data_IF_367127331791
#
_entry.id   IF_367127331791
#
_cell.length_a   1.000
_cell.length_b   1.000
_cell.length_c   1.000
_cell.angle_alpha   90.00
_cell.angle_beta   90.00
_cell.angle_gamma   90.00
#
_symmetry.space_group_name_H-M   'P 1'
#
loop_
_entity.id
_entity.type
_entity.pdbx_description
1 polymer ?
#
# COMPACT_ATOMS: atom_id res chain seq x y z
N UNK A 1 -7.64 -15.52 -15.09
CA UNK A 1 -6.32 -15.29 -15.30
C UNK A 1 -5.98 -15.85 -16.97
N UNK A 2 -7.24 -16.85 -17.67
CA UNK A 2 -7.07 -16.80 -18.88
C UNK A 2 -7.64 -15.94 -19.68
N UNK A 3 -8.95 -15.16 -19.29
CA UNK A 3 -9.60 -14.79 -20.23
C UNK A 3 -8.71 -12.98 -19.99
N UNK A 4 -7.53 -13.00 -19.15
CA UNK A 4 -6.99 -11.53 -19.37
C UNK A 4 -5.28 -11.13 -20.31
N UNK A 5 -5.86 -9.78 -20.75
CA UNK A 5 -4.96 -9.51 -21.84
C UNK A 5 -3.30 -10.00 -21.28
N UNK A 6 -2.80 -9.83 -20.51
CA UNK A 6 -1.54 -10.03 -18.76
C UNK A 6 -2.14 -10.96 -18.01
N UNK A 7 -1.30 -11.74 -17.78
CA UNK A 7 -1.29 -13.18 -16.75
C UNK A 7 -0.79 -12.09 -14.87
N UNK A 8 -1.25 -11.19 -15.20
CA UNK A 8 -1.02 -10.44 -13.92
C UNK A 8 -2.24 -10.60 -13.09
N UNK A 9 -2.23 -10.44 -11.98
CA UNK A 9 -2.98 -10.41 -10.58
C UNK A 9 -2.61 -9.36 -9.43
N UNK A 10 -3.57 -9.13 -9.50
CA UNK A 10 -4.01 -7.60 -8.67
C UNK A 10 -4.50 -7.98 -7.36
N UNK A 11 -4.01 -8.33 -6.35
CA UNK A 11 -4.90 -8.95 -4.91
C UNK A 11 -4.54 -7.69 -3.99
N UNK A 12 -6.29 -7.00 -3.50
CA UNK A 12 -6.25 -5.98 -2.40
C UNK A 12 -7.08 -6.81 -1.25
N UNK A 13 -6.50 -6.07 0.12
CA UNK A 13 -6.46 -6.61 1.28
C UNK A 13 -6.94 -5.12 1.69
N UNK A 14 -8.48 -5.37 2.12
CA UNK A 14 -9.11 -3.73 3.23
C UNK A 14 -8.34 -3.31 4.39
N UNK A 15 -9.11 -2.31 4.68
CA UNK A 15 -8.62 -1.98 5.95
C UNK A 15 -9.42 -2.43 7.21
N UNK A 16 -9.37 -1.99 8.28
CA UNK A 16 -9.97 -1.57 9.37
C UNK A 16 -11.23 -0.89 9.31
N UNK A 17 -12.99 -1.57 10.05
CA UNK A 17 -14.28 -0.90 9.45
C UNK A 17 -14.28 -0.82 8.72
N UNK A 18 -14.68 -2.25 7.90
CA UNK A 18 -14.40 -2.32 5.98
C UNK A 18 -15.95 -3.32 6.23
N UNK A 19 -17.25 -3.61 5.37
CA UNK A 19 -17.75 -4.50 5.28
C UNK A 19 -17.72 -5.57 3.86
N UNK A 20 -17.73 -6.18 3.40
CA UNK A 20 -17.48 -6.72 2.19
C UNK A 20 -17.71 -6.36 0.81
N UNK A 21 -19.12 -5.59 1.14
CA UNK A 21 -19.58 -4.89 0.01
C UNK A 21 -18.79 -3.18 -0.27
N UNK A 22 -18.39 -2.43 0.28
CA UNK A 22 -17.29 -1.52 0.52
C UNK A 22 -15.98 -2.14 0.39
N UNK A 23 -15.54 -3.30 0.37
CA UNK A 23 -14.63 -3.67 0.19
C UNK A 23 -14.94 -4.19 -1.68
N UNK A 24 -15.84 -4.84 -2.25
CA UNK A 24 -15.71 -4.80 -3.51
C UNK A 24 -15.78 -3.34 -4.52
N UNK A 25 -16.77 -2.78 -3.95
CA UNK A 25 -16.85 -1.33 -4.56
C UNK A 25 -15.36 -0.65 -4.75
N UNK A 26 -14.40 -0.38 -3.62
CA UNK A 26 -13.57 0.10 -3.73
C UNK A 26 -12.57 -0.60 -4.72
N UNK A 27 -12.12 -2.06 -4.78
CA UNK A 27 -11.31 -2.83 -5.16
C UNK A 27 -12.00 -2.31 -7.13
N UNK A 28 -13.23 -2.63 -7.13
CA UNK A 28 -13.88 -2.20 -8.44
C UNK A 28 -13.22 -0.47 -9.11
N UNK A 29 -13.98 -0.20 -8.12
CA UNK A 29 -13.24 1.65 -8.55
C UNK A 29 -11.83 1.75 -8.93
N UNK A 30 -11.00 0.96 -8.25
CA UNK A 30 -9.29 1.03 -8.11
C UNK A 30 -9.42 0.21 -9.54
N UNK A 31 -9.54 -1.09 -9.98
CA UNK A 31 -9.96 -1.83 -11.13
C UNK A 31 -9.72 -0.44 -12.42
N UNK A 32 -11.09 0.21 -12.32
CA UNK A 32 -11.53 1.08 -13.01
C UNK A 32 -10.61 2.08 -13.61
N UNK A 33 -10.17 2.85 -12.27
CA UNK A 33 -9.32 4.05 -12.70
C UNK A 33 -8.15 3.80 -12.97
N UNK A 34 -7.51 2.64 -12.57
CA UNK A 34 -6.14 2.28 -13.00
C UNK A 34 -5.98 1.65 -13.94
N UNK A 35 -7.08 1.27 -15.40
CA UNK A 35 -7.31 0.42 -15.85
C UNK A 35 -6.72 -0.86 -15.96
N UNK A 36 -6.32 -1.52 -14.76
CA UNK A 36 -5.77 -3.03 -14.65
C UNK A 36 -6.19 -3.69 -15.40
N UNK A 37 -5.09 -4.31 -16.62
CA UNK A 37 -5.14 -5.25 -17.76
C UNK A 37 -5.25 -6.72 -17.16
N UNK A 38 -4.63 -7.04 -15.37
CA UNK A 38 -4.99 -8.24 -15.21
C UNK A 38 -6.51 -8.62 -14.36
N UNK A 39 -6.38 -10.10 -13.41
CA UNK A 39 -7.34 -9.99 -13.02
C UNK A 39 -6.86 -9.99 -11.86
N UNK A 40 -8.18 -8.71 -10.91
CA UNK A 40 -8.42 -8.49 -9.63
C UNK A 40 -8.81 -9.21 -8.71
N UNK A 41 -8.25 -9.07 -7.59
CA UNK A 41 -8.61 -10.31 -6.77
C UNK A 41 -9.04 -9.30 -4.86
N UNK A 42 -10.36 -9.50 -4.47
CA UNK A 42 -10.51 -8.68 -3.31
C UNK A 42 -10.42 -9.50 -2.09
N UNK A 43 -9.34 -9.66 -1.19
CA UNK A 43 -9.25 -10.58 -0.16
C UNK A 43 -10.16 -9.94 1.21
N UNK A 44 -11.27 -10.76 1.35
CA UNK A 44 -12.44 -10.17 2.17
C UNK A 44 -11.55 -10.71 3.51
N UNK A 45 -11.15 -9.90 4.43
CA UNK A 45 -11.30 -10.68 5.45
C UNK A 45 -12.69 -10.07 7.12
N UNK A 46 -12.57 -11.06 7.84
CA UNK A 46 -13.95 -10.76 9.00
C UNK A 46 -13.21 -9.54 9.74
N UNK A 47 -13.77 -8.16 9.16
CA UNK A 47 -13.68 -6.76 9.88
C UNK A 47 -14.98 -6.66 10.46
N UNK A 48 -15.22 -6.02 12.09
CA UNK A 48 -16.58 -6.18 12.50
C UNK A 48 -17.34 -5.04 11.86
N UNK A 49 -16.61 -4.23 10.70
CA UNK A 49 -17.45 -2.89 10.55
C UNK A 49 -18.08 -2.19 11.39
N UNK A 50 -17.28 -1.75 12.27
CA UNK A 50 -17.30 -0.89 13.37
C UNK A 50 -16.82 -0.34 13.64
N UNK A 51 -17.18 1.64 14.18
CA UNK A 51 -15.88 2.45 14.52
C UNK A 51 -15.37 1.63 15.86
N UNK A 52 -15.84 0.89 16.78
CA UNK A 52 -15.09 0.64 17.82
C UNK A 52 -14.74 -0.68 17.97
N UNK A 53 -14.88 -1.51 16.82
CA UNK A 53 -14.69 -2.87 16.86
C UNK A 53 -12.64 -2.96 16.63
N UNK A 54 -11.87 -1.91 16.72
CA UNK A 54 -10.75 -1.90 16.30
C UNK A 54 -10.11 -3.30 17.25
N UNK A 55 -10.20 -3.31 18.05
CA UNK A 55 -9.40 -4.94 18.71
C UNK A 55 -9.89 -6.06 18.30
N UNK A 56 -11.03 -5.99 18.24
CA UNK A 56 -12.08 -7.31 17.48
C UNK A 56 -11.04 -7.52 15.50
N UNK A 57 -10.46 -6.55 15.00
CA UNK A 57 -10.22 -5.99 13.87
C UNK A 57 -8.99 -6.66 13.75
N UNK A 58 -7.75 -6.05 15.54
CA UNK A 58 -6.78 -6.69 15.24
C UNK A 58 -6.47 -8.15 15.37
N UNK A 59 -7.59 -8.97 16.14
CA UNK A 59 -7.65 -10.10 16.38
C UNK A 59 -8.00 -11.16 14.93
N UNK A 60 -8.46 -10.84 14.24
CA UNK A 60 -9.28 -10.74 12.67
C UNK A 60 -8.15 -10.85 11.99
N UNK A 61 -7.48 -10.02 11.80
CA UNK A 61 -6.06 -10.18 10.77
C UNK A 61 -5.32 -11.11 10.99
N UNK A 62 -4.88 -11.60 12.45
CA UNK A 62 -4.45 -12.53 12.94
C UNK A 62 -4.88 -14.43 12.50
N UNK A 63 -6.10 -14.11 12.46
CA UNK A 63 -7.00 -15.43 12.48
C UNK A 63 -7.07 -15.38 10.80
N UNK A 64 -6.91 -14.51 10.01
CA UNK A 64 -6.91 -14.27 8.48
C UNK A 64 -6.06 -14.65 7.71
N UNK A 65 -4.76 -14.17 8.57
CA UNK A 65 -3.54 -14.53 7.83
C UNK A 65 -3.23 -15.60 6.94
N UNK A 66 -4.06 -17.15 7.49
CA UNK A 66 -3.17 -18.27 6.94
C UNK A 66 -3.92 -18.25 5.78
N UNK A 67 -5.07 -18.13 5.46
CA UNK A 67 -6.51 -17.44 4.59
C UNK A 67 -5.62 -16.78 3.02
N UNK A 68 -4.78 -15.95 3.62
CA UNK A 68 -4.44 -15.13 3.04
C UNK A 68 -2.94 -15.33 2.32
N UNK A 69 -2.31 -16.12 2.75
CA UNK A 69 -1.27 -16.87 2.33
C UNK A 69 -1.57 -18.16 1.54
N UNK A 70 -2.84 -18.89 1.58
CA UNK A 70 -3.17 -19.91 0.99
C UNK A 70 -4.10 -19.03 -0.69
N UNK A 71 -4.58 -17.93 -0.09
CA UNK A 71 -5.00 -16.99 -1.72
C UNK A 71 -3.84 -16.94 -2.24
N UNK A 72 -2.84 -16.65 -1.87
CA UNK A 72 -1.97 -16.12 -2.57
C UNK A 72 -0.87 -17.37 -3.08
N UNK A 73 -0.84 -18.16 -2.95
CA UNK A 73 -0.51 -20.27 -2.95
C UNK A 73 -0.96 -20.24 -4.19
N UNK A 74 -2.67 -20.53 -4.10
CA UNK A 74 -3.59 -20.19 -5.29
C UNK A 74 -3.15 -19.43 -6.58
N UNK A 75 -3.39 -18.26 -6.13
CA UNK A 75 -3.17 -17.45 -7.31
C UNK A 75 -1.75 -17.33 -7.92
N UNK A 76 -0.73 -17.75 -7.25
CA UNK A 76 0.76 -18.51 -7.98
C UNK A 76 0.06 -19.98 -8.69
N UNK A 77 -0.77 -20.47 -8.38
CA UNK A 77 -0.24 -22.19 -8.67
C UNK A 77 -1.43 -21.65 -9.96
N UNK A 78 -2.62 -20.71 -9.91
CA UNK A 78 -3.21 -20.54 -11.32
C UNK A 78 -2.89 -20.27 -12.55
N UNK A 79 -1.77 -20.00 -12.65
CA UNK A 79 -0.59 -19.58 -13.78
C UNK A 79 -0.18 -17.81 -13.92
N UNK A 80 -0.72 -17.27 -12.46
CA UNK A 80 -0.17 -15.59 -12.77
C UNK A 80 1.83 -15.63 -13.15
N UNK A 81 1.79 -14.38 -13.74
CA UNK A 81 2.84 -14.48 -13.87
C UNK A 81 3.83 -13.14 -12.89
N UNK A 82 2.94 -12.54 -12.88
CA UNK A 82 3.23 -11.69 -11.70
C UNK A 82 1.88 -11.31 -10.51
N UNK A 83 2.04 -10.67 -9.62
CA UNK A 83 1.23 -10.49 -7.91
C UNK A 83 1.76 -9.24 -7.91
N UNK A 84 0.96 -8.17 -7.89
CA UNK A 84 1.11 -7.04 -6.95
C UNK A 84 -0.41 -6.89 -6.00
N UNK A 85 0.36 -6.59 -4.88
CA UNK A 85 -0.68 -6.53 -3.55
C UNK A 85 -0.21 -5.10 -3.29
N UNK A 86 -1.78 -4.85 -2.74
CA UNK A 86 -1.99 -3.76 -2.39
C UNK A 86 -3.15 -3.47 -1.14
N UNK A 87 -2.29 -2.94 0.21
CA UNK A 87 -3.05 -3.37 1.34
C UNK A 87 -3.40 -1.87 1.86
N UNK A 88 -4.33 -1.98 2.37
CA UNK A 88 -4.63 -0.38 3.43
C UNK A 88 -5.03 -0.50 4.65
N UNK A 89 -4.62 0.37 5.29
CA UNK A 89 -4.82 0.02 6.91
C UNK A 89 -3.82 -0.99 7.54
N UNK A 90 -5.06 -1.80 8.41
CA UNK A 90 -4.99 -2.73 8.92
C UNK A 90 -4.82 -4.05 8.46
N UNK A 91 -5.64 -4.16 6.72
CA UNK A 91 -5.15 -5.00 5.89
C UNK A 91 -3.57 -5.07 5.07
N UNK A 92 -2.88 -4.29 5.92
CA UNK A 92 -1.27 -3.92 5.46
C UNK A 92 -0.32 -4.72 6.63
N UNK A 93 -1.14 -4.90 7.77
CA UNK A 93 -0.42 -5.40 9.15
C UNK A 93 -0.73 -7.19 8.36
N UNK A 94 -1.63 -7.69 8.40
CA UNK A 94 -2.47 -8.79 7.53
C UNK A 94 -1.40 -9.09 6.63
N UNK A 95 -1.31 -8.26 5.41
CA UNK A 95 -0.62 -8.68 4.53
C UNK A 95 0.89 -9.41 5.12
N UNK A 96 1.49 -8.44 5.42
CA UNK A 96 3.05 -8.14 5.97
C UNK A 96 3.18 -10.06 7.18
N UNK A 97 2.06 -9.96 7.61
CA UNK A 97 1.96 -11.21 8.39
C UNK A 97 2.34 -12.61 7.64
N UNK A 98 0.68 -12.39 6.59
CA UNK A 98 0.66 -13.56 5.56
C UNK A 98 2.52 -13.50 4.28
N UNK A 99 2.64 -12.63 4.24
CA UNK A 99 4.54 -12.68 3.39
C UNK A 99 5.38 -13.08 4.58
N UNK A 100 5.24 -12.45 5.51
CA UNK A 100 6.35 -13.47 6.57
C UNK A 100 6.04 -14.80 6.81
N UNK A 101 5.20 -15.53 6.91
CA UNK A 101 4.65 -16.94 7.26
C UNK A 101 5.06 -17.82 5.68
N UNK A 102 4.94 -17.45 4.40
CA UNK A 102 5.22 -17.46 2.81
C UNK A 102 6.84 -17.61 3.06
N UNK A 103 7.40 -17.04 4.10
CA UNK A 103 8.64 -17.05 3.80
C UNK A 103 9.52 -18.02 4.60
N UNK A 104 8.71 -17.99 6.01
CA UNK A 104 8.88 -19.08 7.00
C UNK A 104 8.83 -19.92 6.55
N UNK A 105 7.75 -20.56 5.95
CA UNK A 105 7.50 -21.96 4.70
C UNK A 105 8.43 -22.43 3.86
N UNK A 106 8.70 -21.42 3.40
CA UNK A 106 10.24 -21.41 2.58
C UNK A 106 9.30 -21.67 1.04
N UNK A 107 7.98 -20.87 1.03
CA UNK A 107 7.68 -20.87 -0.52
C UNK A 107 8.07 -19.58 -1.27
N UNK A 108 9.01 -20.20 -1.37
CA UNK A 108 9.42 -18.72 -2.50
C UNK A 108 9.36 -18.76 -3.92
N UNK A 109 8.38 -19.77 -4.51
CA UNK A 109 7.93 -19.78 -5.76
C UNK A 109 6.97 -18.85 -5.51
N UNK A 110 5.95 -18.66 -4.73
CA UNK A 110 5.27 -17.95 -4.25
C UNK A 110 5.73 -16.27 -3.93
N UNK A 111 6.30 -16.12 -3.63
CA UNK A 111 7.44 -14.64 -3.05
C UNK A 111 8.03 -14.13 -4.21
N UNK A 112 8.66 -15.18 -5.18
CA UNK A 112 9.19 -14.77 -6.03
C UNK A 112 8.29 -14.16 -7.27
N UNK A 113 6.61 -14.06 -7.28
CA UNK A 113 5.82 -13.87 -8.19
C UNK A 113 5.55 -12.95 -7.83
N UNK A 114 5.70 -12.34 -6.18
CA UNK A 114 5.03 -10.73 -5.88
C UNK A 114 5.80 -9.70 -6.60
N UNK A 115 5.21 -9.30 -7.28
CA UNK A 115 6.34 -8.08 -8.37
C UNK A 115 6.21 -6.52 -7.91
N UNK A 116 5.63 -6.13 -7.09
CA UNK A 116 5.23 -5.28 -6.19
C UNK A 116 4.22 -5.56 -4.80
N UNK A 117 4.52 -4.67 -3.88
CA UNK A 117 3.69 -4.48 -2.35
C UNK A 117 3.79 -2.81 -2.48
N UNK A 118 2.37 -2.51 -2.88
CA UNK A 118 1.83 -1.27 -2.09
C UNK A 118 1.01 -1.48 -0.75
N UNK A 119 1.24 -0.55 -0.04
CA UNK A 119 1.11 -0.32 1.85
C UNK A 119 0.45 1.21 1.79
N UNK A 120 -0.77 1.15 2.15
CA UNK A 120 -1.61 2.23 2.36
C UNK A 120 -2.01 2.42 3.47
N UNK A 121 -1.26 3.87 3.57
CA UNK A 121 -1.59 4.02 5.35
C UNK A 121 -1.43 3.15 6.25
N UNK A 122 -0.38 2.36 6.17
CA UNK A 122 -0.54 0.97 6.85
C UNK A 122 -0.40 1.41 8.66
N UNK A 123 -1.27 0.65 9.21
CA UNK A 123 -1.85 0.41 10.76
C UNK A 123 -0.89 -0.93 11.17
N UNK A 124 0.35 -0.44 11.03
CA UNK A 124 1.19 -1.39 11.89
C UNK A 124 2.26 -1.37 12.78
N UNK A 125 2.90 -1.37 13.33
CA UNK A 125 3.69 -1.19 13.91
C UNK A 125 5.27 -0.94 13.51
N UNK A 126 6.08 -0.35 13.57
CA UNK A 126 7.35 -0.12 12.88
C UNK A 126 8.23 -1.14 13.06
N UNK A 127 8.47 -1.55 14.00
CA UNK A 127 9.47 -2.95 14.74
C UNK A 127 8.84 -4.21 14.18
N UNK A 128 7.33 -4.45 14.33
CA UNK A 128 6.47 -5.56 13.87
C UNK A 128 7.17 -5.26 12.10
N UNK A 129 6.85 -4.15 11.31
CA UNK A 129 7.15 -4.19 10.22
C UNK A 129 8.45 -4.57 9.84
N UNK A 130 9.52 -3.91 10.82
CA UNK A 130 11.05 -4.48 10.48
C UNK A 130 11.41 -6.07 10.58
N UNK A 131 10.42 -6.43 11.63
CA UNK A 131 10.58 -8.17 11.92
C UNK A 131 10.19 -8.82 10.90
N UNK A 132 9.10 -8.50 10.47
CA UNK A 132 8.99 -9.31 9.24
C UNK A 132 8.69 -9.20 7.77
N UNK A 133 9.67 -7.76 7.72
CA UNK A 133 10.10 -7.85 6.56
C UNK A 133 11.56 -8.24 6.71
N UNK A 134 12.56 -8.28 7.75
CA UNK A 134 13.63 -9.34 7.91
C UNK A 134 13.53 -10.86 7.70
N UNK A 135 12.18 -11.18 8.21
CA UNK A 135 12.33 -12.88 7.93
C UNK A 135 11.58 -13.31 6.09
N UNK A 136 11.32 -12.31 5.47
CA UNK A 136 11.24 -12.17 4.52
C UNK A 136 12.44 -12.37 3.72
N UNK A 137 13.55 -11.95 4.16
CA UNK A 137 14.62 -11.56 3.56
C UNK A 137 14.98 -10.40 2.48
N UNK A 138 15.19 -11.08 1.33
CA UNK A 138 14.63 -9.97 0.15
C UNK A 138 13.62 -9.18 -0.02
N UNK A 139 13.02 -8.29 0.09
CA UNK A 139 11.78 -7.97 -0.09
C UNK A 139 11.50 -7.51 -1.72
N UNK A 140 10.19 -8.19 -1.40
CA UNK A 140 9.33 -7.67 -3.53
C UNK A 140 9.82 -6.56 -3.80
N UNK A 141 10.06 -6.18 -4.76
CA UNK A 141 10.13 -4.58 -5.44
C UNK A 141 9.50 -4.47 -6.61
N UNK A 142 9.26 -3.36 -6.75
CA UNK A 142 9.02 -2.16 -5.92
C UNK A 142 8.55 -2.41 -4.45
N UNK A 143 8.90 -2.04 -3.51
CA UNK A 143 8.06 -1.99 -2.05
C UNK A 143 7.73 -0.46 -1.74
N UNK A 144 6.42 0.18 -1.72
CA UNK A 144 5.89 1.31 -1.61
C UNK A 144 5.06 1.37 -0.23
N UNK A 145 5.63 2.75 0.41
CA UNK A 145 4.51 3.21 1.67
C UNK A 145 4.15 4.09 1.31
N UNK A 146 2.83 3.75 1.31
CA UNK A 146 2.05 5.79 1.09
C UNK A 146 1.70 5.74 2.83
N UNK A 147 2.09 6.76 3.25
CA UNK A 147 2.21 7.20 4.56
C UNK A 147 1.87 9.05 4.98
N UNK A 148 1.12 9.68 5.63
CA UNK A 148 1.02 10.94 5.82
C UNK A 148 1.16 11.34 7.88
N UNK A 149 1.72 11.99 8.04
CA UNK A 149 2.02 12.56 9.45
C UNK A 149 0.95 13.12 9.96
N UNK A 150 -0.47 13.35 8.78
CA UNK A 150 -1.61 14.11 9.26
C UNK A 150 -2.74 12.98 9.64
N UNK A 151 -2.27 12.25 9.51
CA UNK A 151 -3.30 10.53 9.45
C UNK A 151 -3.92 10.87 10.80
N UNK A 152 -5.30 10.98 10.99
CA UNK A 152 -5.73 10.90 12.05
C UNK A 152 -6.42 9.68 12.70
N UNK A 153 -6.90 8.97 12.00
CA UNK A 153 -6.93 7.38 12.16
C UNK A 153 -5.58 6.64 12.72
N UNK A 154 -4.78 6.80 12.13
CA UNK A 154 -3.29 5.76 12.47
C UNK A 154 -2.90 6.58 13.61
N UNK A 155 -2.92 8.09 14.13
CA UNK A 155 -2.21 8.20 15.61
C UNK A 155 -3.79 7.70 16.80
N UNK A 156 -4.70 8.14 16.40
CA UNK A 156 -5.84 7.43 17.04
C UNK A 156 -5.51 5.49 17.49
N UNK A 157 -5.44 5.31 16.36
CA UNK A 157 -5.05 3.51 16.35
C UNK A 157 -3.82 3.29 17.02
N UNK A 158 -2.67 4.31 17.05
CA UNK A 158 -1.16 4.67 17.91
C UNK A 158 -1.68 4.33 19.61
N UNK A 159 -2.86 5.33 19.90
CA UNK A 159 -3.32 5.12 21.09
C UNK A 159 -4.04 4.21 21.88
N UNK A 160 -4.72 3.57 21.25
CA UNK A 160 -5.30 2.83 21.82
C UNK A 160 -4.56 1.30 21.79
N UNK A 161 -3.08 1.31 20.91
CA UNK A 161 -2.17 0.51 21.19
C UNK A 161 -1.27 1.02 22.00
N UNK A 162 -1.33 1.91 22.83
CA UNK A 162 -0.29 2.47 23.70
C UNK A 162 1.01 2.96 22.84
N UNK A 163 1.10 3.01 21.80
CA UNK A 163 2.30 2.99 20.64
C UNK A 163 2.12 4.71 20.46
N UNK A 164 3.63 5.05 19.85
CA UNK A 164 3.75 6.51 19.47
C UNK A 164 3.68 6.42 18.20
N UNK A 165 3.67 5.72 17.02
CA UNK A 165 3.81 5.92 15.95
C UNK A 165 3.45 4.81 15.33
N UNK A 166 2.68 4.60 13.82
CA UNK A 166 2.55 3.64 13.18
C UNK A 166 3.46 3.96 11.96
N UNK A 167 3.77 2.76 11.30
CA UNK A 167 4.66 2.89 9.87
C UNK A 167 3.70 3.91 8.36
N UNK A 168 2.95 3.98 8.49
CA UNK A 168 2.08 4.96 8.06
C UNK A 168 1.79 6.33 8.56
N UNK A 169 2.12 6.65 9.28
CA UNK A 169 2.71 8.25 10.04
C UNK A 169 4.08 7.97 10.35
N UNK A 170 4.36 7.01 9.79
CA UNK A 170 6.57 7.54 10.61
C UNK A 170 6.93 8.86 9.64
N UNK A 171 7.47 9.52 10.80
CA UNK A 171 8.16 10.69 10.54
C UNK A 171 9.86 10.35 10.02
N UNK A 172 10.36 10.16 10.97
CA UNK A 172 11.82 9.29 10.94
C UNK A 172 12.18 7.75 10.04
N UNK A 173 12.69 8.29 8.45
CA UNK A 173 13.08 7.26 7.58
C UNK A 173 14.02 6.52 7.90
N UNK A 174 14.95 6.85 8.85
CA UNK A 174 16.36 6.33 9.42
C UNK A 174 15.35 5.09 10.16
N UNK A 175 14.78 5.05 10.34
CA UNK A 175 14.29 3.66 11.17
C UNK A 175 13.65 2.56 10.02
N UNK A 176 14.08 2.76 8.76
CA UNK A 176 13.61 1.84 7.60
C UNK A 176 15.03 2.01 6.58
N UNK A 177 15.70 2.37 6.85
CA UNK A 177 17.23 2.58 6.55
C UNK A 177 18.11 1.28 6.20
N UNK A 178 18.09 -0.08 6.79
CA UNK A 178 17.91 -1.38 7.01
C UNK A 178 17.43 -2.24 5.71
N UNK A 179 16.42 -1.50 5.38
CA UNK A 179 15.19 -1.97 4.19
C UNK A 179 15.20 -1.65 3.06
N UNK A 180 14.93 -1.72 1.72
CA UNK A 180 14.88 -1.47 0.58
C UNK A 180 13.36 -1.15 0.63
N UNK A 181 12.68 0.30 0.90
CA UNK A 181 11.72 0.38 0.89
C UNK A 181 11.21 1.92 0.51
N UNK A 182 10.57 2.22 -0.60
CA UNK A 182 9.98 3.90 -0.62
C UNK A 182 8.89 4.34 0.03
N UNK A 183 9.25 5.03 0.99
CA UNK A 183 7.74 5.66 1.75
C UNK A 183 7.80 7.15 0.56
N UNK A 184 6.25 7.13 0.27
CA UNK A 184 5.67 8.30 -0.27
C UNK A 184 4.80 9.23 0.92
N UNK A 185 5.46 10.42 1.00
CA UNK A 185 4.53 11.54 2.02
C UNK A 185 3.50 11.62 1.50
N UNK A 186 2.55 11.57 1.51
CA UNK A 186 1.10 12.15 0.62
C UNK A 186 0.62 12.92 1.92
N UNK A 187 1.07 13.50 2.66
CA UNK A 187 0.83 14.69 3.82
C UNK A 187 -0.02 16.39 2.86
N UNK A 188 0.37 16.45 2.35
CA UNK A 188 -0.16 17.52 1.47
C UNK A 188 -1.72 16.94 0.92
N UNK A 189 -1.40 16.13 0.64
CA UNK A 189 -3.13 15.53 -0.06
C UNK A 189 -4.20 15.18 0.46
N UNK A 190 -3.64 15.00 2.45
CA UNK A 190 -4.88 14.85 3.28
C UNK A 190 -5.37 15.89 3.84
N UNK A 191 -6.51 16.37 2.85
CA UNK A 191 -7.82 17.08 3.54
C UNK A 191 -8.78 16.45 4.14
N UNK A 192 -8.95 17.04 5.40
CA UNK A 192 -10.23 16.36 6.08
C UNK A 192 -9.73 15.99 7.59
N UNK A 193 -10.59 14.67 7.53
CA UNK A 193 -10.01 13.61 8.73
C UNK A 193 -8.96 12.59 8.35
N UNK A 194 -8.11 12.99 7.15
CA UNK A 194 -6.92 12.54 7.04
C UNK A 194 -6.71 10.99 6.73
N UNK A 195 -7.36 10.53 6.97
CA UNK A 195 -7.10 8.64 6.83
C UNK A 195 -7.28 8.67 5.01
N UNK A 196 -6.29 8.71 4.35
CA UNK A 196 -5.73 8.78 3.08
C UNK A 196 -6.51 7.46 2.67
N UNK A 197 -7.36 7.73 1.06
CA UNK A 197 -7.55 6.30 0.47
C UNK A 197 -7.43 6.87 -1.04
N UNK A 198 -6.57 6.00 -1.69
CA UNK A 198 -5.67 5.92 -2.87
C UNK A 198 -6.82 6.58 -3.54
N UNK A 199 -8.07 6.02 -3.74
CA UNK A 199 -9.00 6.41 -4.51
C UNK A 199 -9.62 7.79 -4.55
N UNK A 200 -9.31 8.51 -3.76
CA UNK A 200 -9.83 9.97 -3.55
C UNK A 200 -9.11 10.60 -4.10
N UNK A 201 -7.36 10.58 -4.82
CA UNK A 201 -6.81 11.22 -5.35
C UNK A 201 -5.95 10.78 -6.96
N UNK A 202 -6.83 12.41 -7.61
CA UNK A 202 -6.53 11.51 -9.17
C UNK A 202 -4.67 11.29 -9.38
N UNK A 203 -4.16 12.30 -8.76
CA UNK A 203 -2.74 12.31 -8.77
C UNK A 203 -1.80 11.55 -8.83
N UNK A 204 -2.50 10.13 -6.99
CA UNK A 204 -1.85 9.34 -6.78
C UNK A 204 -2.72 7.70 -8.13
N UNK A 205 -3.42 8.25 -8.35
CA UNK A 205 -4.18 7.07 -9.41
C UNK A 205 -3.14 6.88 -10.77
N UNK A 206 -2.79 8.49 -11.06
CA UNK A 206 -1.66 8.45 -11.98
C UNK A 206 -0.36 7.83 -11.37
N UNK A 207 0.32 8.02 -10.14
CA UNK A 207 1.45 7.89 -9.67
C UNK A 207 1.37 5.69 -9.53
N UNK A 208 0.32 5.30 -9.26
CA UNK A 208 0.20 3.91 -9.36
C UNK A 208 0.23 3.16 -11.20
N UNK A 209 -0.47 3.94 -11.89
CA UNK A 209 -0.76 3.66 -13.27
C UNK A 209 0.78 3.89 -13.47
N UNK A 210 1.75 4.65 -13.18
CA UNK A 210 2.96 4.74 -14.02
C UNK A 210 3.85 3.81 -13.33
N UNK A 211 3.87 3.42 -12.04
CA UNK A 211 4.59 1.97 -12.03
C UNK A 211 5.12 0.94 -12.22
N UNK A 212 5.99 1.29 -12.99
CA UNK A 212 6.82 -0.22 -13.66
C UNK A 212 8.35 0.23 -13.62
N UNK A 213 8.49 1.62 -12.73
CA UNK A 213 9.87 2.57 -11.90
C UNK A 213 9.44 3.23 -11.63
N UNK A 214 9.48 3.75 -10.11
CA UNK A 214 9.26 5.15 -9.34
C UNK A 214 10.32 5.71 -9.90
N UNK A 215 11.49 5.52 -10.49
CA UNK A 215 12.40 6.66 -10.98
C UNK A 215 11.82 6.93 -12.74
N UNK A 216 11.10 5.92 -13.35
CA UNK A 216 10.86 6.36 -14.54
C UNK A 216 9.59 7.23 -14.75
N UNK A 217 8.49 6.97 -13.46
CA UNK A 217 7.19 7.54 -13.05
C UNK A 217 7.80 9.38 -13.07
N UNK A 218 8.80 9.62 -12.32
CA UNK A 218 9.01 10.48 -12.16
C UNK A 218 10.47 11.28 -13.17
N UNK A 219 10.27 10.80 -13.84
CA UNK A 219 11.09 11.39 -15.56
C UNK A 219 10.19 11.75 -16.24
N UNK A 220 9.42 10.73 -16.59
CA UNK A 220 8.09 11.40 -17.56
C UNK A 220 7.27 12.05 -16.90
N UNK A 221 7.45 12.27 -15.80
CA UNK A 221 6.53 13.48 -14.67
C UNK A 221 7.13 15.09 -15.29
N UNK A 222 8.39 14.40 -15.09
CA UNK A 222 9.28 15.79 -15.58
C UNK A 222 9.38 16.68 -16.96
N UNK A 223 8.85 15.43 -18.06
CA UNK A 223 8.27 16.52 -19.49
C UNK A 223 7.28 15.99 -19.50
N UNK A 224 6.23 15.90 -18.53
CA UNK A 224 5.01 16.12 -19.06
C UNK A 224 4.06 17.26 -17.72
N UNK A 225 4.47 18.23 -17.99
CA UNK A 225 3.36 19.25 -17.18
C UNK A 225 2.22 18.99 -15.65
N UNK A 226 2.01 17.61 -15.71
CA UNK A 226 0.53 17.70 -15.18
C UNK A 226 1.19 16.10 -14.15
N UNK A 227 0.59 16.53 -13.31
CA UNK A 227 0.13 15.47 -11.89
C UNK A 227 0.93 15.83 -10.44
N UNK A 228 2.20 15.14 -10.50
CA UNK A 228 3.21 15.37 -9.50
C UNK A 228 4.09 15.48 -9.09
N UNK A 229 4.76 16.75 -8.54
CA UNK A 229 6.12 17.01 -8.11
C UNK A 229 6.71 15.90 -7.14
N UNK A 230 8.08 15.43 -7.10
CA UNK A 230 8.55 14.75 -6.30
C UNK A 230 8.73 16.56 -5.65
N UNK A 231 8.80 17.06 -4.21
CA UNK A 231 9.20 17.79 -3.36
C UNK A 231 10.50 17.79 -2.66
N UNK A 232 10.68 17.07 -1.27
CA UNK A 232 12.07 16.62 -0.92
C UNK A 232 11.90 14.85 -0.97
N UNK A 233 13.34 14.05 -1.49
CA UNK A 233 13.72 13.19 -1.84
C UNK A 233 15.01 12.95 -1.09
N UNK A 234 14.34 12.64 0.25
CA UNK A 234 15.75 11.55 1.00
C UNK A 234 15.86 10.60 0.66
N UNK A 235 16.97 9.87 1.10
CA UNK A 235 17.53 8.69 0.84
C UNK A 235 18.68 8.53 2.18
N UNK A 236 18.49 7.35 2.81
CA UNK A 236 19.08 7.04 4.12
C UNK A 236 19.79 5.31 3.84
N UNK A 237 20.68 4.96 3.22
CA UNK A 237 20.74 3.65 3.41
C UNK A 237 20.44 2.82 1.74
N UNK A 238 18.99 2.04 2.38
CA UNK A 238 18.27 1.27 1.31
C UNK A 238 17.08 2.16 1.28
N UNK A 239 16.27 2.80 2.30
CA UNK A 239 15.22 3.09 2.62
C UNK A 239 14.94 5.01 1.47
N UNK A 240 14.18 5.08 0.57
CA UNK A 240 13.71 6.47 0.38
C UNK A 240 12.51 6.64 0.48
N UNK A 241 12.68 8.17 1.14
CA UNK A 241 11.29 8.57 1.31
C UNK A 241 11.42 9.98 0.30
N UNK A 242 9.81 10.02 -0.44
CA UNK A 242 9.67 11.12 -1.35
C UNK A 242 8.32 12.17 -1.03
N UNK A 243 8.48 13.46 -0.44
CA UNK A 243 7.09 13.75 -0.56
C UNK A 243 6.78 14.35 -1.67
N UNK A 244 5.73 14.40 -1.50
CA UNK A 244 4.73 14.33 -2.72
C UNK A 244 4.05 15.58 -2.63
N UNK A 245 3.81 16.43 -3.61
CA UNK A 245 3.60 17.83 -3.72
C UNK A 245 2.42 18.15 -4.77
N UNK A 246 1.23 18.37 -4.44
CA UNK A 246 0.36 18.46 -5.50
C UNK A 246 0.70 19.98 -6.53
N UNK A 247 0.90 19.59 -7.80
CA UNK A 247 0.67 20.88 -8.61
C UNK A 247 -0.52 21.88 -8.87
N UNK A 248 0.07 22.64 -7.91
CA UNK A 248 -0.57 24.20 -7.89
C UNK A 248 -0.82 24.50 -9.75
N UNK A 249 -2.24 24.22 -10.33
CA UNK A 249 -2.74 24.88 -11.23
C UNK A 249 -2.24 26.63 -10.96
N UNK A 250 -0.85 27.36 -11.70
CA UNK A 250 -1.23 28.63 -11.82
C UNK A 250 -1.78 28.80 -12.86
N UNK A 251 -2.97 29.23 -12.39
CA UNK A 251 -4.17 29.77 -13.00
C UNK A 251 -3.03 31.49 -13.73
N UNK A 252 -2.40 31.19 -14.53
CA UNK A 252 -1.88 32.53 -15.17
C UNK A 252 -2.89 33.41 -15.32
N UNK A 253 -3.66 34.17 -14.70
CA UNK A 253 -4.47 35.40 -15.52
C UNK A 253 -4.10 35.80 -16.91
N UNK A 254 -4.18 35.96 -17.64
CA UNK A 254 -4.14 36.28 -19.12
C UNK A 254 -5.48 37.11 -19.30
N UNK A 255 -5.48 38.30 -18.72
CA UNK A 255 -6.25 39.46 -19.17
C UNK A 255 -5.69 40.55 -18.39
N UNK A 256 -4.79 40.81 -19.53
CA UNK A 256 -4.66 42.48 -20.26
C UNK A 256 -4.35 42.61 -21.52
#
# INVERSE_FOLDING_TARGET
>A
LQQTSRKDAYVFVHGYNNNFAEGVYRVAQFAHDLKLPGAVVHYAWPSAAEPLGYAYDRDSTLFARDGLEELLHEVAASGAKRIVLVAHSMGAALTMEALRQTAIRGDRKTLDLISAVILISPDIDVDVFKRSAHSMGKLPQPFLIFGSDRDKALRFSALLSGQWERLGSLKDITRLADLQVTFLDVSEFSQGVGHFTVADSPALITLLTGIQSVEGAFESDRRARVGLLPGVVLTVQNATRVVLQPVALVASDLTR
#
